data_IF_303305411976
#
_entry.id   IF_303305411976
#
_cell.length_a   1.000
_cell.length_b   1.000
_cell.length_c   1.000
_cell.angle_alpha   90.00
_cell.angle_beta   90.00
_cell.angle_gamma   90.00
#
_symmetry.space_group_name_H-M   'P 1'
#
loop_
_entity.id
_entity.type
_entity.pdbx_description
1 polymer ?
#
# COMPACT_ATOMS: atom_id res chain seq x y z
N UNK A 1 -15.95 -30.72 7.70
CA UNK A 1 -14.38 -29.62 8.32
C UNK A 1 -15.22 -27.99 8.12
N UNK A 2 -15.55 -27.14 9.48
CA UNK A 2 -15.51 -25.94 9.28
C UNK A 2 -13.83 -25.45 8.96
N UNK A 3 -13.30 -24.78 8.18
CA UNK A 3 -12.13 -24.18 7.95
C UNK A 3 -12.04 -22.82 8.90
N UNK A 4 -11.66 -22.77 9.84
CA UNK A 4 -11.35 -21.46 10.96
C UNK A 4 -10.68 -20.56 10.17
N UNK A 5 -10.37 -19.56 9.50
CA UNK A 5 -9.39 -18.34 9.29
C UNK A 5 -8.70 -18.01 9.83
N UNK A 6 -7.72 -17.88 10.24
CA UNK A 6 -6.84 -17.11 11.50
C UNK A 6 -7.23 -15.45 11.27
N UNK A 7 -7.27 -15.08 12.34
CA UNK A 7 -7.34 -13.41 12.27
C UNK A 7 -6.14 -13.03 12.32
N UNK A 8 -5.72 -12.09 11.07
CA UNK A 8 -4.54 -11.59 10.63
C UNK A 8 -4.59 -10.20 11.85
N UNK A 9 -4.06 -9.93 12.47
CA UNK A 9 -3.47 -8.64 12.87
C UNK A 9 -2.39 -7.76 12.24
N UNK A 10 -2.86 -6.62 11.72
CA UNK A 10 -1.64 -5.53 11.18
C UNK A 10 -1.58 -4.43 12.12
N UNK A 11 0.16 -5.15 12.19
CA UNK A 11 0.89 -4.02 13.04
C UNK A 11 0.96 -2.66 12.66
N UNK A 12 0.58 -1.79 12.75
CA UNK A 12 0.73 -0.09 12.46
C UNK A 12 -0.87 0.25 11.19
N UNK A 13 -0.63 1.60 11.10
CA UNK A 13 -1.99 1.51 9.93
C UNK A 13 -1.80 0.95 8.74
N UNK A 14 -2.86 1.05 8.18
CA UNK A 14 -2.88 0.77 6.43
C UNK A 14 -1.51 1.31 5.54
N UNK A 15 -1.88 2.73 6.06
CA UNK A 15 -0.73 4.11 4.93
C UNK A 15 0.66 3.59 6.08
N UNK A 16 0.93 3.41 6.90
CA UNK A 16 2.61 2.90 7.50
C UNK A 16 2.71 1.60 6.30
N UNK A 17 1.56 0.48 6.32
CA UNK A 17 2.13 -0.91 5.90
C UNK A 17 2.39 -0.43 4.33
N UNK A 18 1.44 0.47 3.93
CA UNK A 18 1.61 0.29 2.50
C UNK A 18 2.84 1.30 1.88
N UNK A 19 2.86 2.31 2.33
CA UNK A 19 4.37 3.25 2.28
C UNK A 19 5.62 1.82 2.40
N UNK A 20 5.56 1.39 3.43
CA UNK A 20 7.06 0.08 3.58
C UNK A 20 6.88 -0.83 2.28
N UNK A 21 5.44 -1.11 1.72
CA UNK A 21 5.95 -1.60 1.15
C UNK A 21 6.05 -1.25 -0.42
N UNK A 22 5.64 0.32 -0.71
CA UNK A 22 6.06 0.99 -1.76
C UNK A 22 8.04 1.05 -1.56
N UNK A 23 8.08 1.35 -0.59
CA UNK A 23 9.49 1.24 -0.89
C UNK A 23 10.47 -0.16 -0.58
N UNK A 24 9.57 -1.31 -0.23
CA UNK A 24 10.37 -2.24 -1.04
C UNK A 24 10.29 -2.49 -2.31
N UNK A 25 9.21 -2.27 -2.90
CA UNK A 25 9.19 -2.61 -4.20
C UNK A 25 10.28 -1.22 -5.40
N UNK A 26 10.35 -0.66 -4.29
CA UNK A 26 11.20 0.65 -5.12
C UNK A 26 12.83 -0.15 -5.41
N UNK A 27 12.53 -0.47 -3.35
CA UNK A 27 14.56 -1.33 -3.61
C UNK A 27 14.51 -2.27 -4.39
N UNK A 28 13.48 -3.36 -4.52
CA UNK A 28 13.61 -4.48 -5.46
C UNK A 28 13.74 -3.87 -6.85
N UNK A 29 12.72 -3.34 -7.90
CA UNK A 29 13.41 -2.52 -8.84
C UNK A 29 14.44 -1.41 -9.17
N UNK A 30 14.76 -1.56 -7.81
CA UNK A 30 16.37 -0.75 -8.03
C UNK A 30 17.68 -1.74 -8.63
N UNK A 31 17.38 -3.11 -8.54
CA UNK A 31 18.27 -4.29 -8.42
C UNK A 31 17.82 -5.06 -9.35
N UNK A 32 16.41 -5.18 -10.14
CA UNK A 32 16.21 -5.53 -11.71
C UNK A 32 16.40 -5.01 -12.46
N UNK A 33 16.98 -5.51 -13.50
CA UNK A 33 17.15 -5.36 -15.28
C UNK A 33 16.28 -4.47 -15.08
N UNK A 34 16.67 -3.32 -16.38
CA UNK A 34 15.27 -3.14 -17.24
C UNK A 34 14.72 -3.89 -18.25
N UNK A 35 12.86 -3.81 -17.67
CA UNK A 35 12.50 -4.81 -18.45
C UNK A 35 11.24 -4.98 -18.26
N UNK A 36 10.03 -5.77 -17.81
CA UNK A 36 8.84 -6.34 -17.54
C UNK A 36 8.54 -6.62 -16.37
N UNK A 37 9.43 -6.97 -15.58
CA UNK A 37 9.59 -7.06 -14.56
C UNK A 37 9.90 -5.79 -13.48
N UNK A 38 11.10 -4.97 -13.50
CA UNK A 38 11.43 -3.98 -13.32
C UNK A 38 10.27 -3.02 -13.42
N UNK A 39 9.56 -2.81 -15.01
CA UNK A 39 7.96 -1.67 -14.71
C UNK A 39 6.74 -2.41 -13.86
N UNK A 40 6.60 -3.69 -13.97
CA UNK A 40 5.83 -4.65 -12.65
C UNK A 40 5.94 -3.82 -11.33
N UNK A 41 7.32 -3.89 -10.82
CA UNK A 41 7.49 -3.48 -9.79
C UNK A 41 7.44 -2.19 -9.27
N UNK A 42 7.95 -1.14 -9.90
CA UNK A 42 7.74 0.57 -10.56
C UNK A 42 6.12 0.53 -10.51
N UNK A 43 5.35 0.16 -11.06
CA UNK A 43 3.83 0.03 -10.60
C UNK A 43 3.09 -0.12 -9.78
N UNK A 44 3.27 -1.26 -9.41
CA UNK A 44 2.61 -2.07 -7.48
C UNK A 44 2.96 -0.87 -6.77
N UNK A 45 4.51 -0.24 -6.96
CA UNK A 45 4.75 0.75 -6.14
C UNK A 45 4.41 2.01 -6.30
N UNK A 46 4.09 2.28 -6.91
CA UNK A 46 3.11 3.50 -7.36
C UNK A 46 1.51 3.18 -7.24
N UNK A 47 1.07 2.28 -6.78
CA UNK A 47 -0.21 1.92 -6.43
C UNK A 47 -0.13 1.83 -4.71
N UNK A 48 1.11 1.63 -4.01
CA UNK A 48 1.00 1.65 -2.80
C UNK A 48 0.81 2.82 -2.23
N UNK A 49 1.48 3.55 -2.88
CA UNK A 49 2.07 5.29 -2.62
C UNK A 49 0.16 6.19 -2.45
N UNK A 50 0.08 5.56 -3.93
CA UNK A 50 -1.41 6.18 -4.30
C UNK A 50 -2.67 6.11 -3.37
N UNK A 51 -2.38 4.19 -3.26
CA UNK A 51 -3.59 3.83 -1.99
C UNK A 51 -3.42 4.73 -0.40
N UNK A 52 -1.89 4.49 -0.17
CA UNK A 52 -1.81 5.25 1.36
C UNK A 52 -2.17 6.63 1.05
N UNK A 53 -2.25 7.46 0.56
CA UNK A 53 -2.41 8.86 0.30
C UNK A 53 -3.94 8.63 -0.10
N UNK A 54 -4.63 8.08 -0.45
CA UNK A 54 -6.03 7.88 -0.56
C UNK A 54 -6.98 7.26 0.64
N UNK A 55 -6.25 6.39 1.58
CA UNK A 55 -6.42 5.64 2.62
C UNK A 55 -6.53 7.40 3.23
N UNK A 56 -5.34 8.12 3.75
CA UNK A 56 -5.44 9.11 3.88
C UNK A 56 -6.59 10.19 3.94
N UNK A 57 -6.89 10.35 2.93
CA UNK A 57 -8.09 11.85 2.65
C UNK A 57 -8.80 11.07 3.02
N UNK A 58 -9.44 9.80 3.03
CA UNK A 58 -10.80 9.37 3.14
C UNK A 58 -10.68 9.08 4.46
N UNK A 59 -9.53 8.98 4.97
CA UNK A 59 -9.99 9.25 6.93
C UNK A 59 -9.91 10.66 7.83
N UNK A 60 -9.27 11.84 6.67
CA UNK A 60 -9.29 12.97 7.01
C UNK A 60 -10.90 13.85 7.03
N UNK A 61 -11.16 14.45 8.38
CA UNK A 61 -12.69 14.66 8.33
C UNK A 61 -13.34 15.81 7.47
N UNK A 62 -12.31 16.67 6.31
CA UNK A 62 -12.45 18.03 6.36
C UNK A 62 -13.92 17.57 5.19
N UNK A 63 -14.29 16.60 4.56
CA UNK A 63 -15.31 17.07 3.79
C UNK A 63 -17.11 16.33 4.75
N UNK A 64 -16.67 16.70 5.81
CA UNK A 64 -18.10 16.92 7.00
C UNK A 64 -18.87 18.34 6.37
N UNK A 65 -20.15 18.20 5.91
CA UNK A 65 -20.94 19.16 5.40
C UNK A 65 -20.66 19.97 7.10
N UNK A 66 -20.73 21.39 6.71
CA UNK A 66 -21.34 22.15 8.67
C UNK A 66 -22.80 21.51 8.96
N UNK A 67 -22.93 21.14 10.42
CA UNK A 67 -23.79 21.04 10.78
C UNK A 67 -24.91 22.49 11.30
#
# INVERSE_FOLDING_TARGET
MVIKRPRLMHTGSLEERLNIEAQRLRKEASGTPPGVDRSSLIRRARLAETTSQLSEWLRTPGLRAPT
#
